data_IF_765706977732
#
_entry.id   IF_765706977732
#
_cell.length_a   1.000
_cell.length_b   1.000
_cell.length_c   1.000
_cell.angle_alpha   90.00
_cell.angle_beta   90.00
_cell.angle_gamma   90.00
#
_symmetry.space_group_name_H-M   'P 1'
#
loop_
_entity.id
_entity.type
_entity.pdbx_description
1 polymer ?
#
# COMPACT_ATOMS: atom_id res chain seq x y z
N UNK A 1 11.37 2.61 4.18
CA UNK A 1 10.48 3.39 5.08
C UNK A 1 10.95 4.47 5.67
N UNK A 2 10.56 6.37 5.56
CA UNK A 2 10.91 6.82 7.17
C UNK A 2 11.16 6.44 8.32
N UNK A 3 12.22 6.67 8.77
CA UNK A 3 12.99 6.32 10.27
C UNK A 3 13.21 4.92 10.30
N UNK A 4 13.17 3.79 9.66
CA UNK A 4 13.26 2.70 10.13
C UNK A 4 14.18 1.77 8.94
N UNK A 5 15.17 1.06 9.66
CA UNK A 5 16.63 0.50 9.02
C UNK A 5 15.73 -0.92 8.04
N UNK A 6 16.19 -0.54 6.73
CA UNK A 6 16.06 -1.93 5.68
C UNK A 6 14.70 -1.79 4.71
N UNK A 7 14.96 -2.95 4.06
CA UNK A 7 13.83 -2.45 2.82
C UNK A 7 12.79 -3.04 2.81
N UNK A 8 11.70 -3.25 2.03
CA UNK A 8 10.17 -3.49 1.97
C UNK A 8 10.22 -3.27 0.84
N UNK A 9 9.04 -4.76 0.24
CA UNK A 9 8.28 -4.53 -0.97
C UNK A 9 7.30 -3.45 -0.63
N UNK A 10 7.17 -2.66 -2.19
CA UNK A 10 5.63 -1.58 -2.08
C UNK A 10 5.23 -1.87 -3.45
N UNK A 11 4.02 -1.81 -3.56
CA UNK A 11 3.14 -2.23 -4.86
C UNK A 11 3.34 -1.04 -5.85
N UNK A 12 3.73 -1.19 -6.89
CA UNK A 12 4.19 -0.08 -8.23
C UNK A 12 2.92 -0.51 -9.14
N UNK A 13 2.29 -1.35 -9.22
CA UNK A 13 0.72 -1.61 -10.00
C UNK A 13 -0.08 -2.37 -9.90
N UNK A 14 -1.08 -2.62 -9.99
CA UNK A 14 -2.22 -3.17 -9.40
C UNK A 14 -3.45 -3.55 -10.70
N UNK A 15 -3.64 -4.43 -10.68
CA UNK A 15 -5.28 -4.69 -11.83
C UNK A 15 -6.31 -6.12 -11.02
N UNK A 16 -7.36 -5.76 -11.22
CA UNK A 16 -8.53 -6.83 -11.08
C UNK A 16 -9.20 -6.24 -9.15
N UNK A 17 -8.40 -5.55 -8.72
CA UNK A 17 -8.87 -5.24 -7.09
C UNK A 17 -8.72 -4.40 -6.56
N UNK A 18 -9.42 -3.46 -6.25
CA UNK A 18 -9.28 -2.28 -4.88
C UNK A 18 -8.06 -1.93 -3.91
N UNK A 19 -7.12 -1.15 -4.50
CA UNK A 19 -5.93 -1.08 -4.44
C UNK A 19 -5.83 -0.92 -2.67
N UNK A 20 -6.24 0.19 -2.49
CA UNK A 20 -6.95 0.99 -1.35
C UNK A 20 -7.84 1.00 -0.40
N UNK A 21 -8.34 0.35 0.53
CA UNK A 21 -9.68 0.20 0.92
C UNK A 21 -9.78 1.22 1.93
N UNK A 22 -10.91 2.05 1.96
CA UNK A 22 -11.09 3.25 2.81
C UNK A 22 -12.27 2.76 3.83
N UNK A 23 -11.22 2.63 5.01
CA UNK A 23 -12.09 2.48 6.07
C UNK A 23 -12.57 3.59 6.50
N UNK A 24 -12.76 4.96 6.35
CA UNK A 24 -13.52 6.11 6.90
C UNK A 24 -14.91 5.93 6.90
N UNK A 25 -15.42 6.16 8.26
CA UNK A 25 -17.03 6.10 8.40
C UNK A 25 -17.49 4.97 8.66
N UNK A 26 -16.69 3.95 8.72
CA UNK A 26 -16.63 2.08 9.57
C UNK A 26 -16.44 2.16 10.90
N UNK A 27 -17.25 1.52 11.76
CA UNK A 27 -17.33 1.16 13.24
C UNK A 27 -16.01 0.39 13.29
N UNK A 28 -15.23 0.86 14.45
CA UNK A 28 -14.55 -0.27 15.16
C UNK A 28 -15.33 -1.32 16.08
N UNK A 29 -14.58 -1.92 16.69
CA UNK A 29 -15.18 -3.09 18.04
C UNK A 29 -15.62 -2.31 19.18
N UNK A 30 -15.40 -1.15 19.18
CA UNK A 30 -16.29 -0.03 20.29
C UNK A 30 -17.40 0.52 19.44
N UNK A 31 -17.48 0.70 18.84
CA UNK A 31 -18.68 1.48 17.58
C UNK A 31 -18.20 2.74 17.68
N UNK A 32 -16.53 3.03 17.94
CA UNK A 32 -15.98 4.49 17.07
C UNK A 32 -15.64 4.63 15.82
N UNK A 33 -16.14 5.56 15.26
CA UNK A 33 -16.11 6.12 13.68
C UNK A 33 -14.75 6.09 13.03
N UNK A 34 -13.99 5.44 12.75
CA UNK A 34 -12.98 5.14 11.42
C UNK A 34 -12.92 6.78 10.60
N UNK A 35 -11.65 7.57 11.24
CA UNK A 35 -11.80 9.18 10.74
C UNK A 35 -11.08 9.19 9.71
N UNK A 36 -9.66 8.27 9.53
CA UNK A 36 -8.66 8.70 8.80
C UNK A 36 -8.17 7.27 7.73
N UNK A 37 -8.60 6.36 8.49
CA UNK A 37 -7.95 5.35 7.49
C UNK A 37 -8.17 4.43 6.47
N UNK A 38 -7.12 4.39 5.44
CA UNK A 38 -6.75 4.19 3.95
C UNK A 38 -6.32 3.05 4.21
N UNK A 39 -6.84 1.75 4.01
CA UNK A 39 -6.07 0.45 4.08
C UNK A 39 -5.59 -0.02 2.75
N UNK A 40 -3.55 0.16 2.82
CA UNK A 40 -2.92 -0.04 1.62
C UNK A 40 -2.86 -1.89 1.07
N UNK A 41 -3.88 -2.80 0.72
CA UNK A 41 -4.25 -3.75 0.77
C UNK A 41 -2.82 -3.97 -0.41
N UNK A 42 -2.84 -3.77 -1.62
CA UNK A 42 -2.21 -3.53 -2.81
C UNK A 42 -0.14 -3.89 -2.30
N UNK A 43 0.24 -2.89 -0.94
CA UNK A 43 1.18 -2.63 -0.53
C UNK A 43 1.39 -3.87 0.50
N UNK A 44 0.52 -3.37 1.12
CA UNK A 44 0.45 -5.23 1.94
C UNK A 44 0.72 -6.38 1.20
N UNK A 45 -0.17 -6.70 0.22
CA UNK A 45 0.59 -8.10 -0.68
C UNK A 45 2.16 -8.24 -1.59
N UNK A 46 2.60 -7.22 -1.56
CA UNK A 46 3.71 -6.93 -2.10
C UNK A 46 4.87 -7.07 -1.14
N UNK A 47 4.45 -6.41 -0.14
CA UNK A 47 5.08 -6.43 1.45
C UNK A 47 5.69 -7.85 2.15
N UNK A 48 4.68 -8.77 1.84
CA UNK A 48 4.24 -9.98 2.43
C UNK A 48 5.00 -10.84 1.06
N UNK A 49 4.70 -10.89 -0.31
CA UNK A 49 5.76 -11.84 -0.92
C UNK A 49 6.98 -11.40 -1.14
N UNK A 50 7.23 -10.09 -0.82
CA UNK A 50 8.96 -9.64 -1.01
C UNK A 50 9.60 -10.87 0.19
N UNK A 51 8.75 -11.22 1.32
CA UNK A 51 9.26 -11.54 2.57
C UNK A 51 9.69 -12.97 1.76
N UNK A 52 8.76 -13.90 0.80
CA UNK A 52 8.85 -14.76 -0.11
C UNK A 52 9.97 -14.66 -1.00
N UNK A 53 10.04 -13.69 -1.48
CA UNK A 53 10.88 -13.64 -3.19
C UNK A 53 12.25 -13.84 -2.74
N UNK A 54 12.60 -12.62 -1.55
CA UNK A 54 14.03 -12.55 -1.16
C UNK A 54 14.04 -11.71 -2.03
N UNK A 55 15.53 -11.41 -1.59
CA UNK A 55 16.75 -9.56 -2.42
C UNK A 55 17.96 -9.87 -2.84
N UNK A 56 17.83 -11.15 -2.67
CA UNK A 56 19.42 -11.24 -3.46
C UNK A 56 19.31 -12.52 -4.52
N UNK A 57 19.68 -13.87 -4.16
CA UNK A 57 20.31 -14.76 -5.32
C UNK A 57 18.85 -15.72 -5.53
N UNK A 58 17.60 -15.85 -4.50
CA UNK A 58 17.08 -16.87 -4.22
C UNK A 58 15.82 -17.19 -5.50
N UNK A 59 15.65 -16.57 -6.47
CA UNK A 59 15.62 -16.41 -7.87
C UNK A 59 13.84 -16.87 -7.97
N UNK A 60 13.43 -16.26 -6.51
CA UNK A 60 11.85 -16.75 -6.82
C UNK A 60 11.45 -14.80 -7.47
N UNK A 61 10.61 -14.71 -8.29
CA UNK A 61 10.02 -13.96 -8.86
C UNK A 61 8.86 -13.48 -8.73
N UNK A 62 7.64 -14.55 -8.30
CA UNK A 62 6.53 -14.92 -8.62
C UNK A 62 6.17 -15.63 -7.16
N UNK A 63 5.13 -14.75 -6.78
CA UNK A 63 4.16 -15.42 -5.52
C UNK A 63 2.55 -15.18 -5.27
N UNK A 64 2.14 -16.58 -5.52
CA UNK A 64 0.32 -16.44 -5.13
C UNK A 64 0.03 -16.27 -4.13
N UNK A 65 -0.90 -15.71 -4.07
CA UNK A 65 -1.54 -15.52 -2.79
C UNK A 65 -3.06 -15.63 -2.78
N UNK A 66 -3.36 -16.36 -1.55
CA UNK A 66 -4.63 -17.31 -1.55
C UNK A 66 -5.36 -16.73 -0.31
N UNK A 67 -6.94 -17.32 -0.49
CA UNK A 67 -7.68 -16.80 0.35
C UNK A 67 -7.90 -15.69 1.42
N UNK A 68 -7.06 -14.10 0.34
CA UNK A 68 -7.99 -12.90 0.30
C UNK A 68 -9.25 -12.43 0.15
N UNK A 69 -9.51 -12.13 1.30
CA UNK A 69 -11.13 -11.27 0.95
C UNK A 69 -11.14 -9.69 0.38
N UNK A 70 -10.64 -9.78 -0.75
CA UNK A 70 -10.31 -7.90 -1.52
C UNK A 70 -12.07 -7.75 -2.35
N UNK A 71 -11.83 -6.54 -2.54
CA UNK A 71 -12.40 -6.09 -3.34
C UNK A 71 -12.41 -6.68 -5.31
N UNK A 72 -13.00 -7.19 -6.06
CA UNK A 72 -12.73 -7.08 -7.45
C UNK A 72 -13.29 -6.07 -8.01
N UNK A 73 -12.39 -5.24 -8.55
CA UNK A 73 -12.47 -4.49 -9.80
C UNK A 73 -11.92 -3.98 -10.72
N UNK A 74 -12.62 -3.34 -12.09
CA UNK A 74 -12.14 -3.39 -13.33
C UNK A 74 -11.46 -2.24 -14.06
N UNK A 75 -11.50 -1.43 -12.68
CA UNK A 75 -11.12 0.16 -13.42
C UNK A 75 -9.52 -0.18 -13.56
N UNK A 76 -9.07 1.09 -14.34
CA UNK A 76 -7.59 1.38 -14.32
C UNK A 76 -7.13 1.81 -12.94
N UNK A 77 -6.45 1.78 -12.12
CA UNK A 77 -5.58 2.70 -11.52
C UNK A 77 -4.47 3.18 -11.67
N UNK A 78 -4.17 4.46 -11.76
CA UNK A 78 -2.98 5.29 -11.43
C UNK A 78 -2.45 5.56 -10.49
N UNK A 79 -0.87 6.21 -10.29
CA UNK A 79 0.19 6.23 -9.22
C UNK A 79 -0.87 7.30 -8.30
N UNK A 80 -1.67 8.30 -8.71
CA UNK A 80 -2.71 9.13 -7.27
C UNK A 80 -3.52 8.17 -6.72
N UNK A 81 -4.41 7.51 -7.26
CA UNK A 81 -4.93 6.16 -6.47
C UNK A 81 -4.22 5.52 -5.47
N UNK A 82 -3.11 5.17 -5.43
CA UNK A 82 -2.12 4.47 -4.64
C UNK A 82 -1.49 5.48 -3.89
N UNK A 83 -0.68 6.94 -4.42
CA UNK A 83 -0.09 7.43 -3.25
C UNK A 83 -0.07 8.63 -3.13
N UNK A 84 0.54 9.25 -2.00
CA UNK A 84 -0.02 10.75 -1.87
C UNK A 84 0.54 11.73 -2.76
N UNK A 85 0.08 12.72 -2.99
CA UNK A 85 0.48 13.77 -4.05
C UNK A 85 1.38 14.50 -3.11
N UNK A 86 2.57 14.78 -4.26
CA UNK A 86 3.87 15.42 -3.17
C UNK A 86 3.77 16.98 -2.38
N UNK A 87 2.31 17.41 -3.10
CA UNK A 87 1.91 18.69 -1.99
C UNK A 87 1.49 18.11 -0.66
N UNK A 88 0.70 17.42 -0.92
CA UNK A 88 0.29 16.55 0.78
C UNK A 88 1.27 15.77 1.12
N UNK A 89 2.38 15.08 0.73
CA UNK A 89 3.24 14.24 1.27
C UNK A 89 4.02 15.25 2.46
N UNK A 90 3.99 14.96 3.67
CA UNK A 90 4.49 15.83 4.25
C UNK A 90 6.01 15.87 4.37
N UNK A 91 7.04 14.38 3.97
CA UNK A 91 8.28 14.41 3.87
C UNK A 91 8.66 15.05 2.81
N UNK A 92 7.91 14.81 1.08
CA UNK A 92 8.56 15.91 -0.13
C UNK A 92 8.16 16.54 0.21
N UNK A 93 7.03 17.57 1.24
CA UNK A 93 7.19 19.19 1.17
C UNK A 93 8.16 19.41 2.12
N UNK A 94 8.68 18.28 2.99
CA UNK A 94 9.27 19.47 3.73
C UNK A 94 11.17 19.58 3.09
N UNK A 95 11.13 18.47 2.13
CA UNK A 95 12.33 18.53 1.19
C UNK A 95 12.14 19.59 0.29
N UNK A 96 10.77 19.91 -0.25
CA UNK A 96 11.06 20.94 -1.64
C UNK A 96 10.92 22.33 -1.08
N UNK A 97 10.92 22.73 0.69
CA UNK A 97 10.70 23.78 1.19
C UNK A 97 12.01 24.24 1.75
N UNK A 98 13.16 23.41 1.42
CA UNK A 98 14.52 23.37 1.68
C UNK A 98 15.42 24.90 1.05
N UNK A 99 15.42 25.38 0.60
CA UNK A 99 15.45 26.75 -0.35
C UNK A 99 15.91 27.82 1.21
#
# INVERSE_FOLDING_TARGET
>A
MPTRIGTSGVALAVSGFEPVKDRRGSKDLFGNVMRVTLHAIADCIASAANLVMGETDESTPVVIVRGLSVKMDQRSYDWSDLAIGYEQCIYVRGLSNGR
#
